data_IF_673080648306
#
_entry.id   IF_673080648306
#
_cell.length_a   1.000
_cell.length_b   1.000
_cell.length_c   1.000
_cell.angle_alpha   90.00
_cell.angle_beta   90.00
_cell.angle_gamma   90.00
#
_symmetry.space_group_name_H-M   'P 1'
#
loop_
_entity.id
_entity.type
_entity.pdbx_description
1 polymer ?
#
# COMPACT_ATOMS: atom_id res chain seq x y z
N UNK A 1 -12.57 -11.90 -17.90
CA UNK A 1 -13.01 -11.40 -16.88
C UNK A 1 -13.58 -10.27 -16.16
N UNK A 2 -14.83 -10.25 -15.27
CA UNK A 2 -14.63 -9.13 -15.04
C UNK A 2 -14.10 -8.30 -14.01
N UNK A 3 -13.70 -7.36 -13.78
CA UNK A 3 -13.29 -6.30 -12.73
C UNK A 3 -13.40 -7.15 -11.34
N UNK A 4 -15.31 -6.92 -11.40
CA UNK A 4 -15.21 -7.80 -9.82
C UNK A 4 -14.75 -9.37 -9.53
N UNK A 5 -14.68 -9.71 -10.31
CA UNK A 5 -14.05 -11.27 -10.33
C UNK A 5 -12.50 -11.28 -10.24
N UNK A 6 -11.86 -10.43 -11.14
CA UNK A 6 -10.24 -10.29 -10.66
C UNK A 6 -9.69 -9.87 -9.01
N UNK A 7 -10.90 -8.89 -8.86
CA UNK A 7 -10.35 -8.41 -7.41
C UNK A 7 -11.31 -9.20 -6.25
N UNK A 8 -10.12 -9.89 -5.15
CA UNK A 8 -10.52 -10.56 -4.43
C UNK A 8 -11.12 -10.14 -3.07
N UNK A 9 -10.03 -9.25 -2.51
CA UNK A 9 -10.60 -8.56 -1.58
C UNK A 9 -9.62 -7.17 -1.40
N UNK A 10 -9.42 -6.61 -0.54
CA UNK A 10 -8.73 -4.86 0.20
C UNK A 10 -7.67 -6.20 0.56
N UNK A 11 -6.49 -5.82 0.54
CA UNK A 11 -5.37 -6.28 1.36
C UNK A 11 -4.64 -5.41 2.91
N UNK A 12 -4.77 -3.98 1.88
CA UNK A 12 -4.56 -2.84 3.27
C UNK A 12 -4.28 -1.65 2.80
N UNK A 13 -4.87 -0.62 3.53
CA UNK A 13 -4.70 0.96 3.44
C UNK A 13 -3.54 1.25 3.60
N UNK A 14 -2.66 1.99 2.87
CA UNK A 14 -1.69 2.92 3.28
C UNK A 14 -1.82 4.36 4.25
N UNK A 15 -1.18 4.28 5.19
CA UNK A 15 -1.76 5.67 5.71
C UNK A 15 -0.35 6.60 5.86
N UNK A 16 0.35 7.46 5.44
CA UNK A 16 1.12 8.16 5.70
C UNK A 16 1.01 8.53 7.28
N UNK A 17 2.23 8.93 8.00
CA UNK A 17 1.68 9.35 9.73
C UNK A 17 3.06 10.08 9.86
N UNK A 18 2.90 11.19 10.35
CA UNK A 18 4.25 12.39 10.83
C UNK A 18 5.33 11.86 12.18
N UNK A 19 4.92 10.87 12.91
CA UNK A 19 5.43 10.09 14.15
C UNK A 19 4.96 8.56 13.95
N UNK A 20 5.74 7.49 13.70
CA UNK A 20 4.86 6.27 13.63
C UNK A 20 4.73 5.60 14.92
N UNK A 21 5.56 5.89 16.16
CA UNK A 21 5.42 5.57 17.26
C UNK A 21 3.87 6.13 17.81
N UNK A 22 3.69 6.85 17.53
CA UNK A 22 2.54 8.15 18.34
C UNK A 22 1.27 7.62 17.75
N UNK A 23 1.76 7.29 16.29
CA UNK A 23 0.64 6.88 15.40
C UNK A 23 -0.12 5.46 15.92
N UNK A 24 1.30 4.79 16.38
CA UNK A 24 0.89 2.98 16.94
C UNK A 24 0.22 3.41 18.22
N UNK A 25 0.61 4.29 19.26
CA UNK A 25 -0.26 4.47 20.24
C UNK A 25 -1.78 4.71 20.42
N UNK A 26 -1.80 5.27 19.07
CA UNK A 26 -3.20 6.02 19.15
C UNK A 26 -3.86 4.84 18.54
N UNK A 27 -3.99 4.12 17.72
CA UNK A 27 -4.50 2.90 16.87
C UNK A 27 -4.64 1.56 18.43
N UNK A 28 -3.48 1.35 19.00
CA UNK A 28 -3.66 0.33 20.12
C UNK A 28 -4.83 1.19 21.31
N UNK A 29 -4.63 2.47 21.74
CA UNK A 29 -5.74 2.77 22.36
C UNK A 29 -7.31 2.80 21.51
N UNK A 30 -7.19 3.42 20.72
CA UNK A 30 -8.59 2.76 19.90
C UNK A 30 -9.34 2.04 19.75
N UNK A 31 -8.51 0.92 18.88
CA UNK A 31 -9.07 -0.10 18.53
C UNK A 31 -8.47 -1.56 18.95
N UNK A 32 -7.64 -1.17 20.22
CA UNK A 32 -7.17 -2.33 20.84
C UNK A 32 -6.46 -3.25 20.80
N UNK A 33 -5.61 -2.95 19.59
CA UNK A 33 -4.49 -3.81 18.88
C UNK A 33 -3.08 -4.19 19.46
N UNK A 34 -2.98 -4.75 19.75
CA UNK A 34 -1.42 -5.51 20.39
C UNK A 34 -0.24 -5.01 20.05
N UNK A 35 0.82 -5.28 20.40
CA UNK A 35 2.40 -5.97 20.57
C UNK A 35 2.22 -7.20 18.95
N UNK A 36 1.24 -8.08 19.34
CA UNK A 36 1.59 -9.23 18.43
C UNK A 36 0.63 -9.01 17.09
N UNK A 37 -0.02 -7.89 17.22
CA UNK A 37 -0.82 -7.61 15.62
C UNK A 37 0.06 -6.28 15.21
N UNK A 38 1.02 -5.77 15.53
CA UNK A 38 1.91 -4.58 14.92
C UNK A 38 3.34 -5.95 14.36
N UNK A 39 3.57 -5.04 13.30
CA UNK A 39 4.87 -5.66 12.67
C UNK A 39 5.42 -4.38 11.92
N UNK A 40 6.61 -4.25 12.57
CA UNK A 40 7.48 -3.02 11.98
C UNK A 40 8.26 -4.05 10.81
N UNK A 41 8.72 -2.89 9.96
CA UNK A 41 9.36 -2.96 8.66
C UNK A 41 10.14 -1.72 8.10
N UNK A 42 11.26 -1.89 8.58
CA UNK A 42 12.50 -2.99 8.94
C UNK A 42 12.54 -2.52 10.33
N UNK A 43 13.14 -3.71 11.34
CA UNK A 43 12.55 -4.00 12.84
C UNK A 43 13.39 -2.74 13.12
N UNK A 44 12.59 -2.33 14.52
CA UNK A 44 13.36 -0.92 15.19
C UNK A 44 14.72 -0.55 15.47
N UNK A 45 15.02 0.08 15.38
CA UNK A 45 16.48 0.67 14.86
C UNK A 45 17.52 0.17 14.22
N UNK A 46 16.59 -0.17 12.96
CA UNK A 46 17.25 -0.54 11.36
C UNK A 46 17.09 0.60 10.85
N UNK A 47 18.61 0.84 10.59
CA UNK A 47 18.39 2.69 9.49
C UNK A 47 17.67 2.53 8.12
N UNK A 48 17.02 3.40 7.72
CA UNK A 48 15.86 3.07 6.67
C UNK A 48 15.76 4.67 6.36
N UNK A 49 15.28 4.78 4.79
CA UNK A 49 14.43 5.86 4.94
C UNK A 49 13.01 5.89 4.57
N UNK A 50 12.60 4.96 5.07
CA UNK A 50 11.14 5.15 5.53
C UNK A 50 10.80 3.84 6.83
N UNK A 51 10.03 3.72 7.62
CA UNK A 51 9.76 3.05 8.47
C UNK A 51 8.08 2.66 8.20
N UNK A 52 7.91 1.47 7.75
CA UNK A 52 6.26 1.07 8.47
C UNK A 52 5.96 -0.04 9.15
N UNK A 53 4.60 0.30 9.44
CA UNK A 53 4.14 -0.37 10.56
C UNK A 53 3.08 -1.48 10.02
N UNK A 54 3.21 -2.60 10.21
CA UNK A 54 1.86 -3.18 9.49
C UNK A 54 0.91 -3.74 11.11
N UNK A 55 -0.84 -2.95 10.83
CA UNK A 55 -1.28 -3.45 11.87
C UNK A 55 -2.44 -4.37 11.63
N UNK A 56 -2.53 -5.55 11.76
CA UNK A 56 -3.19 -6.23 11.74
C UNK A 56 -5.00 -6.24 12.38
N UNK A 57 -5.83 -5.92 10.89
CA UNK A 57 -7.28 -5.23 11.40
C UNK A 57 -8.47 -6.67 10.83
N UNK A 58 -8.31 -8.03 11.34
CA UNK A 58 -9.38 -8.45 10.98
C UNK A 58 -8.62 -9.11 9.18
N UNK A 59 -8.91 -9.19 8.17
CA UNK A 59 -8.75 -9.91 7.15
C UNK A 59 -7.86 -8.56 6.60
N UNK A 60 -7.75 -7.55 6.73
CA UNK A 60 -6.82 -6.35 5.68
C UNK A 60 -6.05 -6.17 7.08
N UNK A 61 -4.92 -5.25 6.33
CA UNK A 61 -3.52 -4.54 7.48
C UNK A 61 -3.63 -3.06 7.42
N UNK A 62 -3.60 -1.90 8.43
CA UNK A 62 -3.28 -0.96 8.01
C UNK A 62 -1.63 -0.72 7.99
N UNK A 63 -1.34 -0.27 6.80
CA UNK A 63 0.06 -0.13 6.60
C UNK A 63 0.47 1.47 7.03
N UNK A 64 1.05 2.00 8.07
CA UNK A 64 1.44 2.94 8.91
C UNK A 64 2.59 3.47 8.27
N UNK A 65 3.32 4.48 7.30
CA UNK A 65 4.43 4.66 6.59
C UNK A 65 4.48 5.99 7.38
N UNK A 66 5.91 6.14 7.84
CA UNK A 66 6.80 7.51 8.37
C UNK A 66 7.90 7.52 7.39
N UNK A 67 8.01 8.78 6.13
CA UNK A 67 9.08 8.78 5.50
C UNK A 67 10.08 9.49 6.19
N UNK A 68 11.38 8.95 5.86
CA UNK A 68 12.61 9.36 6.74
C UNK A 68 12.98 10.67 5.99
N UNK A 69 13.07 10.43 4.19
CA UNK A 69 13.95 11.08 3.45
C UNK A 69 12.92 11.56 3.16
N UNK A 70 13.75 12.63 1.51
CA UNK A 70 12.96 13.61 1.02
C UNK A 70 12.61 12.37 -0.41
N UNK A 71 13.53 11.61 -0.75
CA UNK A 71 13.40 10.62 -2.12
C UNK A 71 12.77 9.58 -1.39
N UNK A 72 12.44 9.00 -0.48
CA UNK A 72 11.39 8.05 -0.10
C UNK A 72 10.11 9.12 -0.29
N UNK A 73 9.57 10.31 0.16
CA UNK A 73 8.86 10.78 0.34
C UNK A 73 8.37 11.47 -1.21
N UNK A 74 9.24 11.75 -2.37
CA UNK A 74 9.04 11.66 -3.67
C UNK A 74 8.09 10.37 -3.80
N UNK A 75 9.21 9.31 -3.82
CA UNK A 75 8.54 8.10 -3.93
C UNK A 75 6.93 8.05 -3.99
N UNK A 76 6.76 8.20 -2.84
CA UNK A 76 5.07 8.39 -2.59
C UNK A 76 3.99 9.29 -3.11
N UNK A 77 4.88 9.90 -3.93
CA UNK A 77 3.98 11.40 -4.52
C UNK A 77 3.77 12.74 -3.91
N UNK A 78 4.97 12.80 -2.31
CA UNK A 78 4.79 13.86 -2.14
C UNK A 78 3.64 13.67 -0.97
N UNK A 79 3.19 12.79 -0.50
CA UNK A 79 1.50 12.50 0.49
C UNK A 79 1.77 13.44 1.55
N UNK A 80 0.94 13.62 1.80
CA UNK A 80 0.18 14.12 3.02
C UNK A 80 0.24 13.53 3.47
N UNK A 81 0.17 13.70 5.37
CA UNK A 81 -0.52 12.62 6.38
C UNK A 81 -1.76 12.40 5.82
N UNK A 82 -2.19 11.23 6.64
CA UNK A 82 -3.56 10.59 5.79
C UNK A 82 -3.19 9.22 5.15
N UNK A 83 -4.52 8.82 4.41
CA UNK A 83 -4.56 8.06 3.74
C UNK A 83 -3.93 7.84 2.43
N UNK A 84 -2.76 7.46 1.96
CA UNK A 84 -1.95 7.48 0.89
C UNK A 84 -2.32 6.60 -0.26
N UNK A 85 -2.79 5.31 0.10
CA UNK A 85 -2.88 4.46 -1.14
C UNK A 85 -4.21 3.05 -0.42
N UNK A 86 -4.85 2.37 -1.56
CA UNK A 86 -5.72 1.35 -1.17
C UNK A 86 -5.19 0.14 -2.13
N UNK A 87 -4.40 -0.66 -1.69
CA UNK A 87 -4.31 -1.86 -2.18
C UNK A 87 -5.38 -3.04 -2.40
N UNK A 88 -4.96 -3.70 -3.17
CA UNK A 88 -6.41 -4.49 -3.60
C UNK A 88 -5.66 -5.77 -4.23
N UNK A 89 -6.23 -7.31 -3.28
CA UNK A 89 -5.20 -8.02 -3.82
C UNK A 89 -6.43 -8.65 -5.36
N UNK A 90 -5.54 -9.38 -6.28
CA UNK A 90 -5.84 -9.62 -7.72
C UNK A 90 -5.48 -11.11 -8.11
N UNK A 91 -6.44 -11.60 -8.76
CA UNK A 91 -5.88 -12.89 -9.22
C UNK A 91 -4.65 -13.44 -10.32
N UNK A 92 -5.25 -12.16 -11.34
CA UNK A 92 -3.74 -12.07 -12.02
C UNK A 92 -3.54 -11.07 -12.10
N UNK A 93 -2.76 -10.41 -11.71
CA UNK A 93 -1.88 -8.95 -12.27
C UNK A 93 -2.14 -8.27 -13.76
N UNK A 94 -1.90 -9.62 -14.36
CA UNK A 94 -1.67 -9.26 -16.19
C UNK A 94 -3.04 -8.90 -16.66
N UNK A 95 -3.52 -9.73 -16.53
CA UNK A 95 -4.90 -9.52 -16.50
C UNK A 95 -5.97 -8.00 -16.11
N UNK A 96 -5.82 -7.88 -14.95
CA UNK A 96 -6.00 -7.00 -14.36
C UNK A 96 -5.30 -5.85 -14.70
N UNK A 97 -4.63 -5.96 -15.05
CA UNK A 97 -3.63 -4.38 -15.52
C UNK A 97 -4.60 -4.45 -16.73
N UNK A 98 -4.36 -5.24 -17.71
CA UNK A 98 -4.78 -5.07 -19.11
C UNK A 98 -6.77 -4.66 -18.87
N UNK A 99 -7.74 -5.22 -18.05
CA UNK A 99 -8.69 -3.95 -17.64
C UNK A 99 -8.04 -3.03 -17.56
N UNK A 100 -7.93 -2.74 -16.40
CA UNK A 100 -7.92 -1.30 -16.24
C UNK A 100 -7.19 -0.18 -17.48
N UNK A 101 -6.06 -0.60 -18.37
CA UNK A 101 -5.72 -0.36 -19.45
C UNK A 101 -7.03 0.26 -20.37
N UNK A 102 -7.83 -0.82 -20.24
CA UNK A 102 -9.20 -0.61 -21.52
C UNK A 102 -10.28 0.04 -21.19
N UNK A 103 -10.03 0.40 -19.37
CA UNK A 103 -10.96 1.88 -19.35
C UNK A 103 -10.27 2.79 -18.99
N UNK A 104 -9.04 3.08 -19.99
CA UNK A 104 -8.15 4.50 -19.65
C UNK A 104 -7.67 4.85 -18.55
N UNK A 105 -7.03 3.74 -17.75
CA UNK A 105 -6.45 4.21 -16.63
C UNK A 105 -4.74 3.36 -16.35
N UNK A 106 -4.22 4.10 -16.45
CA UNK A 106 -2.52 3.96 -16.55
C UNK A 106 -2.22 3.68 -15.37
N UNK A 107 -1.08 3.08 -16.05
CA UNK A 107 -0.07 2.27 -15.05
C UNK A 107 1.04 2.85 -14.98
N UNK A 108 1.63 2.83 -13.71
CA UNK A 108 2.75 3.35 -13.23
C UNK A 108 3.27 4.25 -12.60
N UNK A 109 2.17 4.88 -12.28
CA UNK A 109 2.25 6.02 -11.18
C UNK A 109 3.72 6.09 -10.25
N UNK A 110 4.06 5.15 -9.58
CA UNK A 110 4.87 5.09 -8.65
C UNK A 110 5.89 4.29 -9.32
N UNK A 111 6.12 2.82 -9.92
CA UNK A 111 6.79 1.80 -10.86
C UNK A 111 6.55 2.34 -12.26
N UNK A 112 7.26 3.45 -12.84
CA UNK A 112 7.17 3.29 -14.42
C UNK A 112 7.55 2.63 -15.32
N UNK A 113 7.98 1.47 -15.15
CA UNK A 113 8.01 0.33 -15.32
C UNK A 113 7.08 -0.72 -15.40
N UNK A 114 5.82 -0.03 -14.90
CA UNK A 114 4.44 -0.90 -14.49
C UNK A 114 4.70 -2.33 -13.63
N UNK A 115 4.00 -3.58 -13.55
CA UNK A 115 4.47 -4.33 -13.24
C UNK A 115 5.38 -4.47 -12.22
N UNK A 116 5.67 -4.24 -10.91
CA UNK A 116 6.80 -4.73 -10.18
C UNK A 116 7.07 -5.95 -9.64
N UNK A 117 8.32 -6.82 -9.42
CA UNK A 117 8.13 -8.24 -9.17
C UNK A 117 9.06 -7.84 -7.62
N UNK A 118 8.65 -8.16 -6.83
CA UNK A 118 8.57 -8.33 -5.24
C UNK A 118 9.08 -9.38 -4.68
N UNK A 119 9.83 -10.13 -3.24
CA UNK A 119 9.78 -11.06 -3.44
C UNK A 119 8.83 -11.58 -3.06
N UNK A 120 7.80 -11.56 -2.55
CA UNK A 120 6.77 -12.34 -2.55
C UNK A 120 5.39 -12.10 -2.78
N UNK A 121 5.02 -11.02 -3.68
CA UNK A 121 4.17 -10.45 -4.30
C UNK A 121 4.58 -10.10 -5.86
N UNK A 122 3.75 -9.96 -6.66
CA UNK A 122 3.74 -8.62 -7.82
C UNK A 122 2.82 -7.61 -7.82
N UNK A 123 3.43 -6.40 -7.64
CA UNK A 123 2.46 -5.04 -7.41
C UNK A 123 2.42 -4.29 -9.03
N UNK A 124 0.82 -3.33 -8.65
CA UNK A 124 0.80 -2.41 -9.62
C UNK A 124 0.16 -1.37 -9.47
N UNK A 125 0.97 0.20 -9.60
CA UNK A 125 0.10 1.28 -9.06
C UNK A 125 -0.21 2.00 -10.63
N UNK A 126 -1.71 2.71 -10.08
CA UNK A 126 -2.04 3.32 -11.11
C UNK A 126 -2.44 4.92 -11.14
N UNK A 127 -2.22 5.68 -12.19
CA UNK A 127 -2.03 7.46 -11.96
C UNK A 127 -3.45 7.44 -10.85
N UNK A 128 -3.20 8.48 -9.61
CA UNK A 128 -4.83 8.82 -9.03
C UNK A 128 -5.83 9.75 -10.05
N UNK A 129 -4.99 10.73 -10.99
CA UNK A 129 -5.77 11.13 -11.83
C UNK A 129 -6.96 10.06 -12.14
N UNK A 130 -6.62 9.16 -12.98
CA UNK A 130 -7.52 7.73 -13.38
C UNK A 130 -8.05 7.26 -12.44
N UNK A 131 -8.40 7.52 -10.72
CA UNK A 131 -9.15 6.58 -9.89
C UNK A 131 -9.47 7.16 -8.80
N UNK A 132 -10.01 8.62 -9.39
CA UNK A 132 -10.60 9.51 -8.71
C UNK A 132 -10.42 9.61 -7.31
N UNK A 133 -8.44 9.93 -7.84
CA UNK A 133 -7.54 11.13 -6.63
C UNK A 133 -6.89 10.32 -5.96
N UNK A 134 -7.16 8.87 -5.59
CA UNK A 134 -7.02 7.85 -4.52
C UNK A 134 -6.04 7.24 -5.33
N UNK A 135 -4.36 6.70 -4.77
CA UNK A 135 -3.62 5.90 -5.35
C UNK A 135 -4.00 4.66 -5.21
N UNK A 136 -4.15 3.61 -6.40
CA UNK A 136 -4.88 2.23 -6.13
C UNK A 136 -3.52 1.65 -6.56
N UNK A 137 -3.11 0.80 -5.81
CA UNK A 137 -2.42 -0.46 -6.12
C UNK A 137 -3.12 -2.00 -6.09
N UNK A 138 -2.37 -2.44 -7.22
CA UNK A 138 -3.15 -4.39 -6.65
C UNK A 138 -1.33 -4.84 -6.85
N UNK A 139 -2.27 -5.97 -5.82
CA UNK A 139 -1.59 -7.23 -5.56
C UNK A 139 -1.47 -8.11 -5.82
N UNK A 140 -0.79 -8.84 -6.05
CA UNK A 140 -0.65 -10.30 -6.46
C UNK A 140 0.27 -11.55 -5.69
N UNK A 141 0.01 -11.88 -4.59
CA UNK A 141 0.63 -12.82 -3.39
C UNK A 141 0.99 -13.69 -4.74
N UNK A 142 2.58 -14.26 -4.25
CA UNK A 142 3.18 -15.24 -4.80
C UNK A 142 3.34 -15.97 -3.79
N UNK A 143 2.84 -17.67 -3.72
CA UNK A 143 2.85 -18.49 -2.92
C UNK A 143 4.69 -18.69 -2.44
#
# INVERSE_FOLDING_TARGET
>A
MEPHEMIIRIRHLGIIVNNIDEAVAVYKKLLGVTDEDIRFVPPKGTETDTIFAFLSIGDIELELIQPLTDTFRQFLGNPKEGINHIAFVVRDIEEAVKSMAHKGVRLGHVTKDGILNMKRSRVAYFHPEDTGGMLIEFVEPLE
#
